data_IF_950538203993
#
_entry.id   IF_950538203993
#
_cell.length_a   1.000
_cell.length_b   1.000
_cell.length_c   1.000
_cell.angle_alpha   90.00
_cell.angle_beta   90.00
_cell.angle_gamma   90.00
#
_symmetry.space_group_name_H-M   'P 1'
#
loop_
_entity.id
_entity.type
_entity.pdbx_description
1 polymer ?
#
# COMPACT_ATOMS: atom_id res chain seq x y z
N UNK A 1 12.01 -20.92 -81.41
CA UNK A 1 12.14 -19.58 -80.50
C UNK A 1 11.68 -19.89 -79.54
N UNK A 2 11.62 -20.94 -78.22
CA UNK A 2 11.07 -21.15 -76.72
C UNK A 2 11.21 -20.11 -76.28
N UNK A 3 10.16 -18.90 -75.91
CA UNK A 3 10.74 -17.50 -74.92
C UNK A 3 10.58 -18.79 -73.33
N UNK A 4 11.63 -18.36 -72.68
CA UNK A 4 11.54 -19.06 -71.06
C UNK A 4 10.51 -18.12 -70.48
N UNK A 5 9.91 -18.36 -69.59
CA UNK A 5 9.01 -17.20 -68.74
C UNK A 5 9.71 -18.24 -67.32
N UNK A 6 10.57 -16.96 -66.85
CA UNK A 6 10.80 -17.08 -65.81
C UNK A 6 9.65 -16.69 -64.00
N UNK A 7 9.45 -17.54 -63.70
CA UNK A 7 8.82 -17.24 -62.38
C UNK A 7 9.74 -16.27 -61.52
N UNK A 8 9.69 -15.31 -61.14
CA UNK A 8 9.99 -14.65 -60.15
C UNK A 8 9.44 -15.15 -58.85
N UNK A 9 9.71 -16.05 -58.10
CA UNK A 9 9.22 -15.89 -55.97
C UNK A 9 9.43 -15.05 -55.81
N UNK A 10 8.47 -14.29 -55.00
CA UNK A 10 8.59 -12.72 -54.35
C UNK A 10 8.41 -13.60 -53.25
N UNK A 11 9.69 -13.56 -52.17
CA UNK A 11 9.48 -14.02 -50.17
C UNK A 11 9.10 -12.64 -50.08
N UNK A 12 7.85 -12.96 -50.05
CA UNK A 12 7.05 -11.52 -48.45
C UNK A 12 7.29 -12.69 -47.24
N UNK A 13 8.73 -12.05 -46.36
CA UNK A 13 8.79 -11.95 -45.11
C UNK A 13 6.90 -11.12 -44.16
N UNK A 14 6.60 -11.97 -44.13
CA UNK A 14 5.90 -12.09 -43.09
C UNK A 14 6.32 -11.24 -41.64
N UNK A 15 6.33 -10.27 -41.60
CA UNK A 15 6.80 -9.28 -40.56
C UNK A 15 5.70 -10.03 -39.57
N UNK A 16 5.83 -10.97 -38.29
CA UNK A 16 4.89 -11.06 -37.12
C UNK A 16 4.75 -10.53 -36.61
N UNK A 17 4.30 -8.54 -36.67
CA UNK A 17 4.38 -8.14 -35.53
C UNK A 17 3.46 -8.87 -34.35
N UNK A 18 3.79 -9.12 -33.12
CA UNK A 18 3.16 -9.11 -32.52
C UNK A 18 2.42 -8.28 -31.74
N UNK A 19 1.06 -8.73 -31.91
CA UNK A 19 -0.11 -7.42 -31.45
C UNK A 19 -0.22 -7.93 -29.93
N UNK A 20 0.44 -7.30 -29.50
CA UNK A 20 0.07 -7.01 -27.79
C UNK A 20 -1.54 -6.54 -27.83
N UNK A 21 -2.03 -7.57 -27.11
CA UNK A 21 -3.68 -7.25 -26.82
C UNK A 21 -3.99 -6.29 -25.87
N UNK A 22 -3.92 -5.32 -26.06
CA UNK A 22 -4.41 -3.78 -25.63
C UNK A 22 -5.73 -3.93 -25.10
N UNK A 23 -5.94 -4.25 -23.56
CA UNK A 23 -7.47 -4.55 -23.22
C UNK A 23 -7.51 -3.44 -22.27
N UNK A 24 -8.35 -2.46 -22.92
CA UNK A 24 -9.30 -1.25 -22.85
C UNK A 24 -10.30 -1.74 -21.45
N UNK A 25 -10.58 -1.66 -20.57
CA UNK A 25 -12.01 -1.32 -19.83
C UNK A 25 -11.58 0.20 -19.11
N UNK A 26 -13.01 0.58 -19.42
CA UNK A 26 -13.31 2.05 -18.69
C UNK A 26 -15.00 1.75 -17.55
N UNK A 27 -14.70 1.78 -16.21
CA UNK A 27 -15.75 2.54 -15.54
C UNK A 27 -15.91 3.57 -15.39
N UNK A 28 -17.49 3.97 -15.55
CA UNK A 28 -18.23 5.02 -15.55
C UNK A 28 -19.20 5.18 -14.39
N UNK A 29 -18.87 6.56 -13.53
CA UNK A 29 -19.90 6.80 -12.76
C UNK A 29 -20.29 8.81 -13.03
N UNK A 30 -21.46 8.99 -11.89
CA UNK A 30 -21.93 10.13 -12.03
C UNK A 30 -22.07 10.90 -10.62
N UNK A 31 -21.47 12.17 -10.31
CA UNK A 31 -21.68 12.69 -9.05
C UNK A 31 -21.69 14.31 -9.06
N UNK A 32 -21.71 14.84 -7.61
CA UNK A 32 -22.15 15.99 -7.97
C UNK A 32 -20.48 16.68 -6.94
N UNK A 33 -19.53 17.21 -7.84
CA UNK A 33 -18.41 16.75 -7.13
C UNK A 33 -17.94 18.40 -6.04
N UNK A 34 -18.59 19.63 -6.73
CA UNK A 34 -18.52 20.91 -6.46
C UNK A 34 -19.58 21.77 -6.60
N UNK A 35 -20.41 21.53 -7.38
CA UNK A 35 -21.59 22.33 -7.78
C UNK A 35 -22.77 21.52 -7.58
N UNK A 36 -23.95 22.29 -7.89
CA UNK A 36 -25.67 21.59 -8.11
C UNK A 36 -25.40 21.08 -9.70
N UNK A 37 -23.94 21.42 -10.49
CA UNK A 37 -24.30 20.30 -11.54
C UNK A 37 -23.66 18.77 -11.75
N UNK A 38 -24.41 17.82 -12.47
CA UNK A 38 -23.78 16.54 -12.37
C UNK A 38 -22.54 16.43 -13.31
N UNK A 39 -21.37 16.23 -12.38
CA UNK A 39 -20.13 15.84 -13.39
C UNK A 39 -20.39 14.41 -13.34
N UNK A 40 -19.57 13.95 -14.68
CA UNK A 40 -19.16 12.20 -15.27
C UNK A 40 -17.97 12.29 -14.97
N UNK A 41 -17.67 11.18 -14.51
CA UNK A 41 -16.34 10.41 -13.33
C UNK A 41 -16.06 9.06 -14.52
N UNK A 42 -15.03 9.26 -15.80
CA UNK A 42 -14.70 8.03 -16.02
C UNK A 42 -13.42 7.48 -15.74
N UNK A 43 -13.31 6.35 -14.99
CA UNK A 43 -11.56 6.02 -15.38
C UNK A 43 -11.54 4.72 -16.17
N UNK A 44 -10.14 4.87 -17.13
CA UNK A 44 -9.93 4.03 -18.70
C UNK A 44 -8.55 3.93 -17.79
N UNK A 45 -8.48 2.29 -17.68
CA UNK A 45 -7.26 1.55 -17.91
C UNK A 45 -7.28 0.99 -18.70
N UNK A 46 -5.54 1.27 -19.24
CA UNK A 46 -4.78 0.72 -20.36
C UNK A 46 -3.99 -0.26 -19.89
N UNK A 47 -4.39 -1.32 -20.13
CA UNK A 47 -3.91 -2.82 -19.83
C UNK A 47 -2.89 -3.09 -21.22
N UNK A 48 -1.59 -2.78 -20.62
CA UNK A 48 0.00 -3.18 -21.36
C UNK A 48 -0.10 -4.34 -21.46
N UNK A 49 0.14 -5.89 -21.99
CA UNK A 49 1.00 -7.31 -21.49
C UNK A 49 2.11 -7.04 -22.38
N UNK A 50 2.98 -7.24 -21.13
CA UNK A 50 4.61 -7.56 -21.71
C UNK A 50 4.79 -9.04 -22.00
N UNK A 51 5.17 -9.55 -22.90
CA UNK A 51 5.77 -10.47 -23.60
C UNK A 51 6.51 -11.55 -22.39
N UNK A 52 7.09 -11.05 -20.71
CA UNK A 52 7.68 -12.04 -20.18
C UNK A 52 7.43 -11.65 -19.10
N UNK A 53 6.91 -12.19 -17.91
CA UNK A 53 6.60 -12.96 -17.02
C UNK A 53 5.83 -11.56 -15.80
N UNK A 54 4.91 -12.24 -15.96
CA UNK A 54 3.90 -11.68 -14.24
C UNK A 54 4.04 -10.27 -13.34
N UNK A 55 4.42 -9.36 -14.86
CA UNK A 55 3.98 -7.60 -14.61
C UNK A 55 3.50 -6.91 -15.45
N UNK A 56 2.53 -6.45 -15.20
CA UNK A 56 1.89 -5.16 -16.29
C UNK A 56 2.21 -3.89 -16.28
N UNK A 57 3.18 -3.42 -16.47
CA UNK A 57 3.44 -1.85 -16.53
C UNK A 57 1.62 -1.31 -16.67
N UNK A 58 1.16 -0.56 -16.21
CA UNK A 58 -0.47 0.02 -16.71
C UNK A 58 -0.34 1.57 -16.00
N UNK A 59 -1.23 2.28 -16.60
CA UNK A 59 -1.66 3.56 -16.13
C UNK A 59 -2.99 3.66 -16.39
N UNK A 60 -3.75 4.40 -15.67
CA UNK A 60 -5.00 4.75 -15.57
C UNK A 60 -5.34 5.85 -16.08
N UNK A 61 -6.27 6.72 -16.68
CA UNK A 61 -6.61 7.75 -16.59
C UNK A 61 -7.81 8.07 -16.54
N UNK A 62 -8.21 8.69 -15.02
CA UNK A 62 -9.13 9.34 -14.65
C UNK A 62 -9.17 10.50 -15.52
N UNK A 63 -10.79 10.93 -15.77
CA UNK A 63 -11.21 11.43 -16.62
C UNK A 63 -12.66 12.30 -15.25
N UNK A 64 -12.64 13.71 -15.76
CA UNK A 64 -13.83 14.15 -15.01
C UNK A 64 -14.16 15.48 -15.50
N UNK A 65 -15.75 15.06 -16.44
CA UNK A 65 -16.55 15.82 -17.80
C UNK A 65 -15.51 15.79 -18.94
N UNK A 66 -14.16 17.02 -19.11
CA UNK A 66 -13.38 17.19 -20.24
C UNK A 66 -12.01 17.35 -19.36
N UNK A 67 -11.37 17.15 -18.61
CA UNK A 67 -10.52 17.14 -17.98
C UNK A 67 -10.04 15.86 -17.36
N UNK A 68 -8.67 15.58 -17.49
CA UNK A 68 -7.91 14.20 -17.75
C UNK A 68 -6.70 13.84 -16.84
N UNK A 69 -7.13 13.25 -16.01
CA UNK A 69 -5.46 13.09 -15.31
C UNK A 69 -4.79 11.23 -15.72
N UNK A 70 -3.10 11.66 -15.75
CA UNK A 70 -2.97 10.55 -16.29
C UNK A 70 -1.84 9.70 -14.58
N UNK A 71 -1.93 8.51 -14.46
CA UNK A 71 -0.97 7.71 -13.29
C UNK A 71 -0.98 6.76 -13.81
N UNK A 72 0.84 6.86 -13.88
CA UNK A 72 0.83 5.50 -14.12
C UNK A 72 1.19 4.41 -12.80
N UNK A 73 0.79 3.13 -12.79
CA UNK A 73 0.61 2.44 -11.41
C UNK A 73 1.26 1.10 -12.03
N UNK A 74 1.72 -0.33 -10.74
CA UNK A 74 1.69 -1.16 -11.09
C UNK A 74 0.32 -1.82 -10.96
N UNK A 75 0.02 -2.32 -11.93
CA UNK A 75 -1.40 -3.27 -11.63
C UNK A 75 -1.16 -4.68 -12.23
N UNK A 76 -1.70 -5.80 -11.71
CA UNK A 76 -1.54 -7.27 -11.55
C UNK A 76 -2.74 -7.45 -12.56
N UNK A 77 -3.34 -8.33 -11.83
CA UNK A 77 -4.59 -9.41 -12.47
C UNK A 77 -6.18 -8.32 -12.06
N UNK A 78 -6.12 -7.60 -11.14
CA UNK A 78 -7.70 -6.71 -10.78
C UNK A 78 -7.47 -5.27 -11.94
N UNK A 79 -8.63 -4.91 -11.61
CA UNK A 79 -8.48 -3.10 -11.97
C UNK A 79 -9.01 -2.78 -10.88
N UNK A 80 -8.61 -1.17 -11.47
CA UNK A 80 -8.85 0.06 -10.38
C UNK A 80 -10.32 -0.32 -10.61
N UNK A 81 -10.80 0.57 -9.35
CA UNK A 81 -12.18 0.68 -8.92
C UNK A 81 -11.88 1.89 -8.87
N UNK A 82 -13.66 2.97 -8.88
CA UNK A 82 -13.45 4.48 -8.60
C UNK A 82 -15.18 4.14 -7.49
N UNK A 83 -14.59 5.25 -6.51
CA UNK A 83 -15.80 5.49 -5.45
C UNK A 83 -15.75 7.17 -5.40
N UNK A 84 -16.77 7.52 -4.79
CA UNK A 84 -17.10 8.87 -4.55
C UNK A 84 -17.26 8.91 -2.70
N UNK A 85 -16.00 9.76 -2.43
CA UNK A 85 -15.97 9.65 -1.27
C UNK A 85 -16.06 11.33 -0.47
N UNK A 86 -16.63 11.60 0.36
CA UNK A 86 -16.44 12.68 1.58
C UNK A 86 -15.89 12.82 2.52
N UNK A 87 -14.66 13.36 2.34
CA UNK A 87 -13.13 13.88 3.05
C UNK A 87 -13.64 14.91 4.01
N UNK A 88 -14.20 15.85 3.85
CA UNK A 88 -15.06 16.83 4.63
C UNK A 88 -16.29 17.59 4.51
N UNK A 89 -17.07 17.00 5.32
CA UNK A 89 -18.68 17.12 4.71
C UNK A 89 -18.93 18.29 5.61
N UNK A 90 -18.17 19.47 5.47
CA UNK A 90 -18.28 20.86 5.79
C UNK A 90 -17.81 21.99 4.60
N UNK A 91 -17.01 20.85 3.85
CA UNK A 91 -16.24 21.61 2.33
C UNK A 91 -16.89 21.89 1.32
N UNK A 92 -18.01 21.46 0.65
CA UNK A 92 -19.55 21.01 -0.57
C UNK A 92 -18.49 20.31 -1.28
N UNK A 93 -17.18 19.81 -0.86
CA UNK A 93 -16.46 19.01 -1.87
C UNK A 93 -16.80 17.46 -1.53
N UNK A 94 -17.07 16.69 -2.75
CA UNK A 94 -16.62 15.41 -2.70
C UNK A 94 -15.72 14.63 -3.84
N UNK A 95 -14.84 14.25 -3.19
CA UNK A 95 -13.48 13.21 -3.78
C UNK A 95 -14.19 12.24 -4.63
N UNK A 96 -12.89 11.78 -5.43
CA UNK A 96 -12.69 10.75 -6.36
C UNK A 96 -12.08 9.64 -5.43
N UNK A 97 -11.93 8.48 -5.08
CA UNK A 97 -10.84 7.50 -4.41
C UNK A 97 -11.26 6.65 -5.23
N UNK A 98 -9.70 6.08 -5.92
CA UNK A 98 -9.28 5.06 -7.18
C UNK A 98 -8.63 3.81 -6.30
N UNK A 99 -9.55 3.07 -6.16
CA UNK A 99 -9.11 1.89 -5.29
C UNK A 99 -8.35 1.14 -6.52
N UNK A 100 -6.77 0.84 -6.29
CA UNK A 100 -5.86 0.20 -7.18
C UNK A 100 -5.81 -0.94 -6.29
N UNK A 101 -5.67 -2.08 -6.77
CA UNK A 101 -5.39 -3.27 -6.09
C UNK A 101 -4.15 -3.36 -6.66
N UNK A 102 -3.16 -4.50 -5.88
CA UNK A 102 -1.62 -5.09 -5.78
C UNK A 102 -1.83 -6.44 -5.37
N UNK A 103 -0.02 -6.98 -5.43
CA UNK A 103 -0.25 -8.16 -5.69
C UNK A 103 -0.51 -8.35 -3.64
N UNK A 104 -0.12 -7.59 -3.14
CA UNK A 104 -0.12 -7.78 -1.31
C UNK A 104 -1.09 -6.82 -0.77
N UNK A 105 -1.44 -5.66 -1.72
CA UNK A 105 -1.90 -4.24 -0.62
C UNK A 105 -2.72 -3.68 -1.85
N UNK A 106 -4.02 -2.92 -1.07
CA UNK A 106 -4.68 -2.10 -1.86
C UNK A 106 -3.69 -0.77 -1.62
N UNK A 107 -4.16 0.46 -2.68
CA UNK A 107 -3.55 1.71 -2.51
C UNK A 107 -5.00 2.46 -3.26
N UNK A 108 -5.39 3.52 -2.51
CA UNK A 108 -6.28 4.16 -2.50
C UNK A 108 -5.43 5.55 -2.96
N UNK A 109 -5.74 6.21 -4.31
CA UNK A 109 -5.14 7.62 -5.10
C UNK A 109 -6.54 8.45 -4.68
N UNK A 110 -6.62 9.70 -3.91
CA UNK A 110 -7.56 10.51 -3.85
C UNK A 110 -7.24 11.70 -4.78
N UNK A 111 -8.71 12.05 -5.00
CA UNK A 111 -8.80 13.05 -5.94
C UNK A 111 -9.74 14.15 -5.78
N UNK A 112 -9.39 15.19 -6.05
CA UNK A 112 -10.06 16.41 -5.66
C UNK A 112 -10.59 17.49 -7.20
N UNK A 113 -11.88 17.60 -7.44
CA UNK A 113 -12.11 18.22 -8.76
C UNK A 113 -13.02 19.79 -8.23
N UNK A 114 -12.41 20.57 -9.11
CA UNK A 114 -12.54 22.30 -8.39
C UNK A 114 -13.52 22.91 -9.69
N UNK A 115 -13.88 22.23 -10.58
CA UNK A 115 -14.69 22.41 -11.94
C UNK A 115 -13.86 22.75 -13.02
N UNK A 116 -12.33 22.84 -12.49
CA UNK A 116 -10.80 23.87 -13.57
C UNK A 116 -10.46 22.35 -14.02
N UNK A 117 -10.05 21.89 -12.34
CA UNK A 117 -8.76 20.80 -12.70
C UNK A 117 -8.95 19.78 -11.85
N UNK A 118 -8.89 18.21 -11.86
CA UNK A 118 -8.15 17.50 -10.75
C UNK A 118 -7.46 17.53 -10.30
N UNK A 119 -6.98 17.32 -8.95
CA UNK A 119 -5.89 17.39 -7.67
C UNK A 119 -5.79 16.18 -7.52
N UNK A 120 -4.26 15.81 -7.52
CA UNK A 120 -4.24 14.11 -6.79
C UNK A 120 -3.88 15.27 -5.29
N UNK A 121 -4.71 14.09 -4.10
CA UNK A 121 -4.43 14.64 -2.87
C UNK A 121 -3.56 13.89 -1.82
N UNK A 122 -3.21 12.45 -2.47
CA UNK A 122 -2.36 11.90 -1.73
C UNK A 122 -2.78 10.22 -2.18
N UNK A 123 -1.95 9.14 -1.64
CA UNK A 123 -2.12 7.49 -1.52
C UNK A 123 -2.05 7.01 -0.33
N UNK A 124 -2.89 6.35 -0.33
CA UNK A 124 -3.24 5.85 1.42
C UNK A 124 -2.90 4.25 0.45
N UNK A 125 -2.07 4.12 1.54
CA UNK A 125 -1.85 1.74 1.16
C UNK A 125 -3.45 1.41 2.38
N UNK A 126 -3.34 0.00 1.92
CA UNK A 126 -4.02 -0.62 2.69
C UNK A 126 -4.33 -2.27 2.39
N UNK A 127 -4.35 -2.85 3.46
CA UNK A 127 -4.74 -4.32 3.24
C UNK A 127 -6.21 -4.53 2.90
N UNK A 128 -7.18 -3.48 2.92
CA UNK A 128 -8.69 -3.91 3.46
C UNK A 128 -9.02 -2.30 2.85
N UNK A 129 -10.44 -2.03 3.08
CA UNK A 129 -11.26 -1.13 3.07
C UNK A 129 -10.40 0.20 4.00
N UNK A 130 -10.40 1.19 3.44
CA UNK A 130 -10.56 2.59 3.75
C UNK A 130 -11.34 3.08 4.21
N UNK A 131 -11.66 3.51 5.33
CA UNK A 131 -13.04 4.29 6.14
C UNK A 131 -12.77 6.22 6.00
N UNK A 132 -13.36 6.76 5.12
CA UNK A 132 -13.58 8.17 5.17
C UNK A 132 -14.59 8.66 6.45
N UNK A 133 -13.95 9.44 7.27
CA UNK A 133 -14.55 9.91 8.15
C UNK A 133 -15.84 11.10 8.26
N UNK A 134 -15.24 11.95 7.04
CA UNK A 134 -16.02 13.13 6.92
C UNK A 134 -15.74 13.88 7.89
N UNK A 135 -14.49 14.40 8.18
CA UNK A 135 -14.00 15.14 8.95
C UNK A 135 -12.46 15.34 9.20
N UNK A 136 -12.03 15.45 7.59
CA UNK A 136 -10.40 15.32 7.29
C UNK A 136 -9.61 14.39 7.58
N UNK A 137 -10.30 12.61 8.87
CA UNK A 137 -9.81 12.29 9.28
C UNK A 137 -9.85 10.92 8.46
N UNK A 138 -8.54 10.30 7.92
CA UNK A 138 -8.94 8.12 7.08
C UNK A 138 -8.48 7.65 7.93
N UNK A 139 -8.75 6.73 8.27
CA UNK A 139 -8.51 5.31 8.79
C UNK A 139 -7.97 3.93 7.55
N UNK A 140 -7.05 3.60 7.69
CA UNK A 140 -6.90 2.18 6.94
C UNK A 140 -6.23 1.20 7.46
N UNK A 141 -6.10 -0.38 7.48
CA UNK A 141 -5.68 -1.37 7.90
C UNK A 141 -4.27 -1.18 7.59
N UNK A 142 -3.42 -1.55 8.13
CA UNK A 142 -1.79 -1.70 7.42
C UNK A 142 -1.22 -3.36 7.94
N UNK A 143 -0.85 -3.50 7.16
CA UNK A 143 -0.11 -4.84 7.41
C UNK A 143 1.57 -4.73 7.92
N UNK A 144 1.87 -5.41 9.13
CA UNK A 144 3.00 -4.81 9.79
C UNK A 144 4.24 -5.95 9.62
N UNK A 145 3.78 -6.67 8.46
CA UNK A 145 4.78 -8.24 8.78
C UNK A 145 4.29 -10.27 9.41
N UNK A 146 3.80 -9.67 10.65
CA UNK A 146 2.77 -10.58 12.17
C UNK A 146 2.21 -9.60 12.62
N UNK A 147 1.26 -8.68 12.45
CA UNK A 147 0.48 -7.89 13.14
C UNK A 147 -0.30 -6.86 12.35
N UNK A 148 -1.15 -6.05 12.87
CA UNK A 148 -1.80 -5.61 11.95
C UNK A 148 -2.30 -4.21 12.89
N UNK A 149 -1.81 -3.14 12.43
CA UNK A 149 -2.33 -1.29 12.54
C UNK A 149 -3.83 -0.55 12.27
N UNK A 150 -4.65 0.05 12.44
CA UNK A 150 -4.88 0.94 11.98
C UNK A 150 -4.45 2.14 11.88
N UNK A 151 -3.96 2.31 10.63
CA UNK A 151 -3.19 3.82 10.15
C UNK A 151 -3.65 4.95 9.99
N UNK A 152 -3.36 6.07 10.80
CA UNK A 152 -4.42 7.12 10.56
C UNK A 152 -4.00 8.14 9.39
N UNK A 153 -4.42 8.88 8.45
CA UNK A 153 -4.04 9.74 8.05
C UNK A 153 -5.06 10.92 8.41
N UNK A 154 -4.94 11.93 7.67
CA UNK A 154 -5.28 13.59 7.83
C UNK A 154 -5.30 13.83 6.69
N UNK A 155 -6.33 14.97 5.86
CA UNK A 155 -6.51 15.66 4.85
C UNK A 155 -6.03 17.56 5.53
N UNK A 156 -4.55 17.78 5.17
CA UNK A 156 -4.55 18.87 5.64
C UNK A 156 -4.21 20.00 4.53
N UNK A 157 -4.85 20.70 4.30
CA UNK A 157 -5.46 21.94 2.69
C UNK A 157 -5.79 20.90 1.74
N UNK A 158 -5.05 20.58 0.67
CA UNK A 158 -5.41 19.58 -0.26
C UNK A 158 -4.02 18.67 -0.51
N UNK A 159 -3.26 18.21 0.63
CA UNK A 159 -2.10 16.93 1.07
C UNK A 159 -2.83 16.12 1.98
N UNK A 160 -3.28 15.07 2.12
CA UNK A 160 -3.27 13.91 2.72
C UNK A 160 -1.69 13.27 3.26
N UNK A 161 -1.48 13.15 4.82
CA UNK A 161 -0.32 12.67 4.97
C UNK A 161 -0.76 11.98 6.11
N UNK A 162 0.35 11.04 6.77
CA UNK A 162 0.07 9.97 7.49
C UNK A 162 0.33 10.39 9.09
N UNK A 163 -0.38 9.92 10.17
CA UNK A 163 -0.01 10.52 11.45
C UNK A 163 0.00 9.69 12.33
N UNK A 164 1.47 9.50 12.27
CA UNK A 164 2.48 8.93 13.05
C UNK A 164 2.52 9.12 14.54
N UNK A 165 2.10 8.04 15.69
CA UNK A 165 2.15 8.34 17.11
C UNK A 165 3.54 7.49 17.27
N UNK A 166 3.72 7.27 18.54
CA UNK A 166 4.57 7.27 19.08
C UNK A 166 4.66 6.02 19.69
N UNK A 167 3.68 5.45 19.92
CA UNK A 167 3.54 3.80 19.62
C UNK A 167 2.59 3.03 19.77
N UNK A 168 2.44 1.72 19.43
CA UNK A 168 1.33 1.21 18.71
C UNK A 168 0.95 0.00 19.98
N UNK A 169 -0.27 -0.64 19.97
CA UNK A 169 -0.80 -1.50 20.98
C UNK A 169 -0.65 -2.78 19.44
N UNK A 170 0.04 -3.85 19.46
CA UNK A 170 -0.28 -4.83 18.15
C UNK A 170 -1.37 -5.67 18.15
N UNK A 171 -1.83 -5.50 17.07
CA UNK A 171 -3.26 -6.53 16.95
C UNK A 171 -2.26 -8.02 15.98
N UNK A 172 -2.14 -8.89 16.86
CA UNK A 172 -1.42 -10.30 16.62
C UNK A 172 -2.30 -10.67 15.52
N UNK A 173 -2.05 -11.57 14.03
CA UNK A 173 -3.11 -12.06 13.64
C UNK A 173 -3.46 -14.01 14.45
N UNK A 174 -3.20 -14.01 15.05
CA UNK A 174 -3.30 -15.47 15.72
C UNK A 174 -2.78 -15.37 17.02
N UNK A 175 -4.02 -16.01 18.00
CA UNK A 175 -3.81 -16.11 19.36
C UNK A 175 -2.52 -17.41 19.97
N UNK A 176 -1.42 -17.22 19.38
CA UNK A 176 -0.58 -18.42 20.03
C UNK A 176 0.40 -17.61 20.47
N UNK A 177 0.93 -18.95 21.84
CA UNK A 177 1.98 -17.94 22.44
C UNK A 177 2.97 -18.10 21.68
N UNK A 178 3.40 -16.69 22.06
CA UNK A 178 4.58 -16.31 21.85
C UNK A 178 6.08 -16.75 22.30
N UNK A 179 6.85 -17.78 22.10
CA UNK A 179 7.87 -18.78 23.03
C UNK A 179 9.45 -18.16 22.64
N UNK A 180 9.88 -17.49 23.68
CA UNK A 180 11.52 -17.14 23.80
C UNK A 180 12.38 -18.77 23.16
N UNK A 181 12.71 -19.06 21.77
CA UNK A 181 13.74 -19.90 21.50
C UNK A 181 14.89 -19.82 21.74
N UNK A 182 15.43 -18.35 21.95
CA UNK A 182 16.98 -18.05 22.08
C UNK A 182 16.87 -17.12 23.43
N UNK A 183 17.96 -16.72 23.94
CA UNK A 183 18.13 -15.34 24.76
C UNK A 183 17.98 -14.34 24.33
N UNK A 184 17.01 -13.24 24.96
CA UNK A 184 16.66 -11.80 24.40
C UNK A 184 17.13 -10.94 24.72
N UNK A 185 17.97 -10.07 24.77
CA UNK A 185 18.31 -8.83 25.78
C UNK A 185 17.19 -7.63 25.70
N UNK A 186 17.14 -7.68 26.88
CA UNK A 186 16.28 -6.18 27.01
C UNK A 186 16.91 -5.04 26.97
N UNK A 187 16.53 -3.94 26.64
CA UNK A 187 16.84 -2.67 27.05
C UNK A 187 15.63 -1.94 28.00
N UNK A 188 16.08 -0.79 29.14
CA UNK A 188 15.30 -0.51 29.95
C UNK A 188 14.67 0.67 28.94
N UNK A 189 15.14 1.67 27.88
CA UNK A 189 15.17 2.68 27.16
C UNK A 189 15.44 1.94 26.07
N UNK A 190 14.49 2.92 24.81
CA UNK A 190 14.86 3.05 23.27
C UNK A 190 16.14 2.94 22.93
N UNK A 191 17.32 2.54 23.33
CA UNK A 191 18.59 2.96 23.33
C UNK A 191 19.36 1.67 23.61
N UNK A 192 20.52 1.02 22.59
CA UNK A 192 20.92 0.14 22.56
C UNK A 192 22.34 0.11 23.57
N UNK A 193 22.50 1.55 24.58
CA UNK A 193 23.37 1.43 25.37
C UNK A 193 22.50 1.31 26.51
N UNK A 194 21.33 1.58 27.12
CA UNK A 194 20.77 1.61 28.14
C UNK A 194 21.39 0.17 28.62
N UNK A 195 20.76 0.56 30.27
CA UNK A 195 20.87 -0.93 31.45
C UNK A 195 19.85 -1.82 30.09
N UNK A 196 20.31 -3.50 30.88
CA UNK A 196 19.35 -4.43 30.05
C UNK A 196 19.16 -5.26 30.75
N UNK A 197 18.38 -5.91 30.76
CA UNK A 197 17.72 -7.15 31.30
C UNK A 197 17.47 -8.30 30.23
N UNK A 198 17.15 -9.83 30.82
CA UNK A 198 17.35 -10.67 29.96
C UNK A 198 16.18 -11.77 29.96
N UNK A 199 15.15 -11.93 28.58
CA UNK A 199 14.25 -13.20 28.44
C UNK A 199 15.04 -14.79 28.29
N UNK A 200 14.66 -15.41 29.02
CA UNK A 200 15.87 -16.79 29.10
C UNK A 200 15.11 -17.47 28.09
N UNK A 201 15.66 -18.20 27.13
CA UNK A 201 14.98 -20.02 26.24
C UNK A 201 13.71 -20.75 27.40
N UNK A 202 12.43 -20.63 26.72
CA UNK A 202 11.30 -21.07 26.82
C UNK A 202 10.34 -20.41 27.94
N UNK A 203 10.58 -19.31 28.40
CA UNK A 203 10.21 -18.11 28.41
C UNK A 203 8.97 -17.97 27.43
N UNK A 204 7.70 -17.45 27.67
CA UNK A 204 6.59 -16.83 27.10
C UNK A 204 6.39 -14.85 26.97
N UNK A 205 6.45 -15.20 26.01
CA UNK A 205 6.60 -13.51 25.60
C UNK A 205 5.13 -13.02 25.16
N UNK A 206 4.54 -11.30 25.84
CA UNK A 206 3.65 -10.60 25.36
C UNK A 206 4.33 -9.23 25.07
N UNK A 207 3.57 -9.28 23.48
CA UNK A 207 4.09 -7.80 22.43
C UNK A 207 3.53 -6.89 23.33
N UNK A 208 3.74 -5.57 24.27
CA UNK A 208 2.72 -4.53 24.65
C UNK A 208 2.76 -3.51 23.64
N UNK A 209 3.36 -2.73 22.74
CA UNK A 209 3.82 -1.81 22.35
C UNK A 209 4.91 -1.59 21.40
N UNK A 210 4.42 -1.20 20.26
CA UNK A 210 5.55 -1.03 19.11
C UNK A 210 5.95 0.61 18.73
N UNK A 211 7.25 0.89 18.30
CA UNK A 211 7.60 2.37 17.83
C UNK A 211 8.10 2.02 16.59
N UNK A 212 7.68 2.46 15.81
CA UNK A 212 8.13 2.01 14.67
C UNK A 212 8.19 3.46 13.55
N UNK A 213 9.23 4.34 14.55
CA UNK A 213 9.37 5.65 13.36
C UNK A 213 10.86 5.84 13.55
N UNK A 214 11.48 4.77 14.30
CA UNK A 214 13.44 4.08 14.02
C UNK A 214 13.42 3.15 12.86
N UNK A 215 13.90 3.55 11.42
CA UNK A 215 14.31 2.81 10.67
C UNK A 215 15.97 2.56 10.30
N UNK A 216 15.78 1.29 9.41
CA UNK A 216 17.76 1.43 9.47
C UNK A 216 17.90 2.32 8.39
N UNK A 217 19.36 2.81 8.21
CA UNK A 217 19.80 3.89 7.35
C UNK A 217 19.49 2.96 5.50
N UNK A 218 19.53 1.63 5.80
CA UNK A 218 19.96 1.08 4.35
C UNK A 218 18.52 0.67 4.00
N UNK A 219 17.20 1.06 5.19
CA UNK A 219 16.04 0.32 4.16
C UNK A 219 15.16 1.64 3.46
N UNK A 220 14.93 1.17 2.55
CA UNK A 220 13.74 2.16 1.69
C UNK A 220 12.75 2.42 2.29
N UNK A 221 12.34 3.65 2.65
CA UNK A 221 10.81 3.53 3.21
C UNK A 221 10.03 3.59 2.05
N UNK A 222 9.37 2.80 1.84
CA UNK A 222 8.54 2.99 0.57
C UNK A 222 7.51 3.23 1.12
N UNK A 223 7.19 3.01 2.20
CA UNK A 223 5.49 3.25 3.46
C UNK A 223 5.54 3.78 4.34
N UNK A 224 4.79 4.97 4.50
CA UNK A 224 4.86 5.54 6.10
C UNK A 224 4.54 4.94 6.82
N UNK A 225 3.80 3.65 7.12
CA UNK A 225 3.92 2.74 8.26
C UNK A 225 4.34 1.63 7.59
N UNK A 226 5.76 1.40 7.81
CA UNK A 226 6.38 0.30 7.92
C UNK A 226 7.23 -0.61 8.76
N UNK A 227 7.12 -1.45 8.99
CA UNK A 227 7.67 -2.62 10.31
C UNK A 227 9.44 -2.92 9.65
N UNK A 228 9.88 -2.07 11.01
CA UNK A 228 11.77 -2.11 10.18
C UNK A 228 12.37 -3.24 10.45
N UNK A 229 13.57 -3.40 10.28
CA UNK A 229 14.26 -4.23 11.25
C UNK A 229 14.68 -3.42 12.57
N UNK A 230 14.58 -2.15 12.50
CA UNK A 230 15.23 -0.99 13.47
C UNK A 230 13.97 -0.83 14.25
N UNK A 231 12.89 -1.08 14.06
CA UNK A 231 11.60 -0.66 14.81
C UNK A 231 11.71 -1.60 16.36
N UNK A 232 11.20 -0.80 17.57
CA UNK A 232 10.84 -0.77 18.89
C UNK A 232 10.09 -1.71 19.47
N UNK A 233 10.09 -3.03 20.25
CA UNK A 233 9.31 -3.55 20.19
C UNK A 233 9.63 -3.48 21.94
N UNK A 234 8.51 -3.58 22.64
CA UNK A 234 8.35 -3.12 24.26
C UNK A 234 7.66 -4.97 24.32
N UNK A 235 8.68 -5.46 24.88
CA UNK A 235 7.87 -6.93 25.70
C UNK A 235 8.07 -7.44 27.03
N UNK A 236 7.24 -8.74 27.70
CA UNK A 236 6.84 -8.76 28.77
C UNK A 236 7.08 -9.83 28.77
N UNK A 237 7.80 -10.64 29.63
CA UNK A 237 8.06 -12.18 29.78
C UNK A 237 7.17 -12.70 30.76
N UNK A 238 6.75 -14.17 30.73
CA UNK A 238 6.22 -14.65 32.27
C UNK A 238 6.69 -14.89 33.28
N UNK A 239 8.26 -14.80 33.57
CA UNK A 239 8.96 -14.13 34.78
C UNK A 239 8.40 -12.92 35.17
N UNK A 240 8.01 -11.79 34.20
CA UNK A 240 8.15 -10.42 34.65
C UNK A 240 8.85 -9.43 34.10
N UNK A 241 9.71 -9.98 33.84
CA UNK A 241 10.90 -9.11 33.17
C UNK A 241 10.22 -8.18 31.85
N UNK A 242 10.52 -6.67 31.19
CA UNK A 242 10.15 -6.07 30.52
C UNK A 242 11.28 -5.02 29.82
N UNK A 243 11.23 -4.75 28.88
CA UNK A 243 11.72 -3.77 28.12
C UNK A 243 12.01 -3.79 26.56
N UNK A 244 12.60 -2.95 26.10
CA UNK A 244 12.56 -2.91 24.65
C UNK A 244 13.56 -3.74 23.87
N UNK A 245 13.15 -4.17 23.01
CA UNK A 245 13.91 -4.62 21.63
C UNK A 245 13.98 -4.33 20.43
N UNK A 246 14.77 -4.33 19.89
CA UNK A 246 14.36 -4.22 17.94
C UNK A 246 14.25 -5.38 17.33
N UNK A 247 13.63 -4.97 16.48
CA UNK A 247 12.97 -6.34 15.63
C UNK A 247 13.73 -7.23 15.30
N UNK A 248 14.90 -6.89 14.59
CA UNK A 248 16.21 -8.07 14.23
C UNK A 248 16.89 -8.39 15.21
N UNK A 249 16.75 -8.18 16.37
CA UNK A 249 17.05 -8.63 17.77
C UNK A 249 16.34 -9.66 18.28
N UNK A 250 14.85 -10.02 18.01
CA UNK A 250 13.89 -10.79 18.48
C UNK A 250 13.99 -12.04 17.59
N UNK A 251 13.18 -11.39 16.24
CA UNK A 251 12.75 -11.82 15.24
C UNK A 251 12.49 -13.47 15.24
N UNK A 252 14.52 -13.77 15.02
CA UNK A 252 14.74 -15.11 14.91
C UNK A 252 14.51 -15.93 16.08
N UNK A 253 14.50 -15.36 17.11
CA UNK A 253 14.47 -16.10 18.57
C UNK A 253 13.57 -16.08 19.46
N UNK A 254 12.16 -16.54 18.41
CA UNK A 254 11.33 -16.81 18.87
C UNK A 254 9.91 -17.64 18.08
N UNK A 255 9.29 -17.99 18.63
CA UNK A 255 8.21 -19.44 18.04
C UNK A 255 6.71 -18.56 18.69
N UNK A 256 5.82 -18.63 17.62
CA UNK A 256 4.58 -18.53 17.52
C UNK A 256 4.37 -16.99 17.24
N UNK A 257 4.82 -16.28 16.36
CA UNK A 257 4.57 -15.48 15.32
C UNK A 257 4.42 -15.58 14.08
N UNK A 258 3.66 -15.03 13.49
CA UNK A 258 3.01 -15.45 11.94
C UNK A 258 3.79 -14.39 11.02
N UNK A 259 5.07 -14.88 11.40
CA UNK A 259 6.01 -13.70 9.94
C UNK A 259 5.12 -13.85 8.63
N UNK A 260 5.86 -12.92 7.58
CA UNK A 260 5.27 -12.96 6.19
C UNK A 260 6.90 -13.99 5.19
N UNK A 261 6.37 -14.82 5.11
CA UNK A 261 7.31 -15.87 4.00
C UNK A 261 7.43 -15.71 3.14
#
# INVERSE_FOLDING_TARGET
>A
MKKAVSILLLLTFLTIGSLLSQTKRDTTISGKLHSDETDLITLTCNLELYDSVWYLQQNYVLKINNHEFLREVELYDEIPELYLVDLDVEDNFIEVAVRIPSFYFLYYDIYRFNGDEIKFLGEIPSIGDVTFWGNNDITAPQYMGFWELTGDFQLTGDSISPVVKESYTPELFWDKEILATEKITLHVEKNDDSQTTTIEPGETIEIIKVDIREHCEEEIIQYPFTNSDCSWYYLKSSSGKTGWVRLKNFMDKVEGLSWAG
#
